data_IF_701899082634
#
_entry.id   IF_701899082634
#
_cell.length_a   1.000
_cell.length_b   1.000
_cell.length_c   1.000
_cell.angle_alpha   90.00
_cell.angle_beta   90.00
_cell.angle_gamma   90.00
#
_symmetry.space_group_name_H-M   'P 1'
#
loop_
_entity.id
_entity.type
_entity.pdbx_description
1 polymer ?
#
# COMPACT_ATOMS: atom_id res chain seq x y z
N UNK A 1 -20.04 6.70 -24.79
CA UNK A 1 -18.96 7.85 -24.35
C UNK A 1 -17.77 7.06 -24.74
N UNK A 2 -16.20 7.57 -25.30
CA UNK A 2 -15.21 6.27 -25.41
C UNK A 2 -14.02 6.86 -24.98
N UNK A 3 -13.39 6.30 -24.16
CA UNK A 3 -12.19 6.42 -23.68
C UNK A 3 -10.82 5.69 -24.21
N UNK A 4 -9.76 6.01 -24.18
CA UNK A 4 -8.40 4.95 -24.72
C UNK A 4 -7.63 5.51 -23.73
N UNK A 5 -6.88 4.12 -23.56
CA UNK A 5 -5.87 4.16 -22.18
C UNK A 5 -4.47 3.69 -22.93
N UNK A 6 -3.56 3.96 -22.47
CA UNK A 6 -2.01 3.28 -23.02
C UNK A 6 -1.95 1.67 -21.84
N UNK A 7 -2.44 1.64 -20.95
CA UNK A 7 -2.20 0.37 -19.89
C UNK A 7 -2.80 -0.88 -21.03
N UNK A 8 -2.81 -2.31 -21.04
CA UNK A 8 -3.34 -3.36 -21.54
C UNK A 8 -4.35 -3.74 -20.76
N UNK A 9 -4.67 -3.38 -19.52
CA UNK A 9 -5.40 -3.38 -19.01
C UNK A 9 -6.44 -2.71 -18.15
N UNK A 10 -7.61 -2.60 -18.51
CA UNK A 10 -8.65 -1.69 -17.74
C UNK A 10 -8.52 -1.83 -16.35
N UNK A 11 -7.97 -0.77 -15.30
CA UNK A 11 -8.16 -0.68 -14.26
C UNK A 11 -9.56 -0.11 -13.58
N UNK A 12 -9.70 -0.81 -12.23
CA UNK A 12 -10.96 0.23 -12.03
C UNK A 12 -10.98 1.44 -11.95
N UNK A 13 -10.03 2.13 -11.85
CA UNK A 13 -9.96 3.57 -11.83
C UNK A 13 -10.73 4.20 -12.82
N UNK A 14 -9.92 3.48 -14.28
CA UNK A 14 -10.70 4.04 -15.71
C UNK A 14 -12.11 3.67 -15.49
N UNK A 15 -12.78 2.90 -15.23
CA UNK A 15 -13.77 2.16 -14.77
C UNK A 15 -15.13 3.91 -14.22
N UNK A 16 -14.27 3.98 -12.89
CA UNK A 16 -14.84 5.26 -12.42
C UNK A 16 -14.82 6.33 -13.18
N UNK A 17 -13.70 6.54 -14.02
CA UNK A 17 -13.37 7.70 -14.93
C UNK A 17 -14.37 7.70 -16.03
N UNK A 18 -14.90 6.77 -16.54
CA UNK A 18 -16.13 6.51 -17.92
C UNK A 18 -17.19 6.61 -17.06
N UNK A 19 -17.71 6.40 -15.76
CA UNK A 19 -18.73 6.61 -14.89
C UNK A 19 -18.77 8.31 -14.68
N UNK A 20 -17.84 8.74 -14.23
CA UNK A 20 -17.71 10.33 -14.13
C UNK A 20 -17.95 11.07 -15.27
N UNK A 21 -17.55 10.72 -16.81
CA UNK A 21 -17.55 10.85 -17.89
C UNK A 21 -19.04 11.45 -18.72
N UNK A 22 -19.61 9.70 -17.84
CA UNK A 22 -20.99 9.62 -18.83
C UNK A 22 -21.77 10.54 -17.99
N UNK A 23 -21.67 10.76 -16.82
CA UNK A 23 -22.77 11.97 -15.74
C UNK A 23 -22.41 13.19 -16.14
N UNK A 24 -21.21 13.07 -16.73
CA UNK A 24 -21.28 14.91 -16.73
C UNK A 24 -21.97 14.70 -18.38
N UNK A 25 -21.67 13.98 -19.58
CA UNK A 25 -22.62 13.76 -20.94
C UNK A 25 -24.01 13.80 -20.71
N UNK A 26 -24.75 13.02 -19.43
CA UNK A 26 -25.83 12.99 -19.25
C UNK A 26 -26.43 14.47 -19.17
N UNK A 27 -25.86 15.28 -17.68
CA UNK A 27 -26.44 16.50 -18.08
C UNK A 27 -26.54 17.16 -19.22
N UNK A 28 -25.64 17.00 -19.75
CA UNK A 28 -25.71 18.16 -21.20
C UNK A 28 -26.78 17.45 -22.04
N UNK A 29 -26.90 16.25 -22.17
CA UNK A 29 -27.63 15.04 -23.32
C UNK A 29 -28.77 15.26 -22.78
N UNK A 30 -29.65 15.33 -21.67
CA UNK A 30 -30.74 14.95 -20.52
C UNK A 30 -31.29 13.60 -21.17
N UNK A 31 -30.20 12.57 -21.07
CA UNK A 31 -30.47 11.26 -21.34
C UNK A 31 -29.44 10.26 -20.13
N UNK A 32 -29.74 9.20 -19.51
CA UNK A 32 -29.10 8.60 -18.84
C UNK A 32 -27.98 7.42 -19.30
N UNK A 33 -27.31 7.64 -19.16
CA UNK A 33 -26.04 7.23 -19.85
C UNK A 33 -25.91 5.18 -19.43
N UNK A 34 -26.14 4.49 -20.57
CA UNK A 34 -26.13 2.81 -20.62
C UNK A 34 -24.83 2.28 -20.56
N UNK A 35 -24.25 2.69 -21.70
CA UNK A 35 -22.60 1.76 -21.70
C UNK A 35 -21.62 3.15 -22.04
N UNK A 36 -20.66 2.88 -21.67
CA UNK A 36 -19.48 3.48 -21.96
C UNK A 36 -17.99 2.26 -22.16
N UNK A 37 -17.13 2.80 -23.47
CA UNK A 37 -16.59 2.12 -24.00
C UNK A 37 -15.05 2.17 -23.81
N UNK A 38 -14.00 1.33 -23.29
CA UNK A 38 -12.68 1.79 -23.02
C UNK A 38 -11.72 0.80 -24.24
N UNK A 39 -11.13 1.67 -24.80
CA UNK A 39 -10.08 1.24 -25.93
C UNK A 39 -8.56 1.09 -25.19
N UNK A 40 -7.95 -0.16 -24.96
CA UNK A 40 -6.49 -0.25 -24.49
C UNK A 40 -5.68 -1.11 -25.72
N UNK A 41 -4.54 -0.66 -25.63
CA UNK A 41 -3.82 -1.29 -26.70
C UNK A 41 -3.91 -2.70 -26.86
N UNK A 42 -3.11 -3.42 -27.59
CA UNK A 42 -3.03 -4.92 -28.02
C UNK A 42 -4.39 -5.69 -28.38
N UNK A 43 -5.47 -4.99 -28.32
CA UNK A 43 -7.07 -5.31 -28.84
C UNK A 43 -7.63 -4.98 -30.11
N UNK A 44 -6.05 -5.09 -30.89
CA UNK A 44 -6.52 -4.42 -32.30
C UNK A 44 -7.79 -2.98 -32.37
N UNK A 45 -7.53 -2.09 -30.92
CA UNK A 45 -8.06 -1.15 -30.98
C UNK A 45 -9.88 -1.41 -31.12
N UNK A 46 -10.28 -2.59 -30.49
CA UNK A 46 -11.81 -2.84 -30.33
C UNK A 46 -12.07 -2.65 -29.06
N UNK A 47 -13.07 -1.84 -29.18
CA UNK A 47 -13.43 -1.08 -27.81
C UNK A 47 -14.39 -2.17 -26.99
N UNK A 48 -13.69 -2.11 -25.52
CA UNK A 48 -14.63 -2.78 -24.25
C UNK A 48 -15.89 -2.25 -23.62
N UNK A 49 -16.70 -2.85 -23.71
CA UNK A 49 -18.00 -2.27 -23.13
C UNK A 49 -18.42 -2.32 -21.34
N UNK A 50 -18.44 -1.37 -20.88
CA UNK A 50 -18.92 -1.44 -19.74
C UNK A 50 -20.39 -0.49 -19.34
N UNK A 51 -21.34 -1.54 -18.96
CA UNK A 51 -22.62 -1.00 -18.49
C UNK A 51 -22.76 -0.13 -16.84
N UNK A 52 -22.64 1.16 -17.51
CA UNK A 52 -23.03 2.32 -16.82
C UNK A 52 -23.46 1.95 -15.33
N UNK A 53 -24.85 0.89 -15.70
CA UNK A 53 -25.89 1.10 -14.65
C UNK A 53 -24.88 0.09 -13.55
N UNK A 54 -24.28 -0.78 -13.57
CA UNK A 54 -23.33 -1.89 -12.72
C UNK A 54 -22.57 -1.08 -12.12
N UNK A 55 -22.33 0.10 -12.35
CA UNK A 55 -20.93 0.66 -11.42
C UNK A 55 -21.87 2.08 -10.97
N UNK A 56 -23.01 2.51 -11.37
CA UNK A 56 -23.19 3.91 -10.62
C UNK A 56 -23.42 3.81 -9.53
N UNK A 57 -23.92 2.84 -8.45
CA UNK A 57 -24.06 2.74 -6.65
C UNK A 57 -22.72 3.29 -6.67
N UNK A 58 -21.61 1.99 -6.86
CA UNK A 58 -20.47 2.28 -6.57
C UNK A 58 -19.40 4.06 -6.33
N UNK A 59 -20.10 4.39 -7.82
CA UNK A 59 -19.20 5.60 -8.41
C UNK A 59 -20.04 6.65 -7.59
N UNK A 60 -21.29 7.11 -7.13
CA UNK A 60 -21.89 7.83 -6.84
C UNK A 60 -21.30 7.94 -4.79
N UNK A 61 -20.73 6.43 -4.36
CA UNK A 61 -20.56 6.28 -2.89
C UNK A 61 -19.08 7.37 -3.49
N UNK A 62 -18.07 6.69 -3.72
CA UNK A 62 -17.00 7.58 -4.68
C UNK A 62 -17.08 9.20 -4.33
N UNK A 63 -17.94 9.39 -5.11
CA UNK A 63 -17.43 10.56 -5.76
C UNK A 63 -18.30 11.89 -4.47
N UNK A 64 -19.05 11.12 -3.80
CA UNK A 64 -19.74 11.87 -2.33
C UNK A 64 -18.53 11.78 -1.53
N UNK A 65 -17.96 10.61 -1.30
CA UNK A 65 -16.89 10.50 -0.81
C UNK A 65 -15.63 11.40 -0.86
N UNK A 66 -15.53 12.02 -2.29
CA UNK A 66 -14.09 12.95 -2.70
C UNK A 66 -14.97 14.20 -2.47
N UNK A 67 -15.85 14.65 -2.57
CA UNK A 67 -16.75 15.91 -2.55
C UNK A 67 -16.29 16.23 -0.96
N UNK A 68 -17.26 15.54 -0.07
CA UNK A 68 -16.98 15.62 1.32
C UNK A 68 -15.59 15.23 1.82
N UNK A 69 -14.85 15.03 1.18
CA UNK A 69 -13.02 15.23 1.78
C UNK A 69 -12.40 16.17 1.24
N UNK A 70 -12.73 16.96 0.22
CA UNK A 70 -12.69 18.22 0.00
C UNK A 70 -13.07 19.11 0.72
N UNK A 71 -14.35 19.20 0.74
CA UNK A 71 -15.19 20.61 1.38
C UNK A 71 -14.88 20.88 2.78
N UNK A 72 -14.25 19.17 3.34
CA UNK A 72 -13.71 19.78 4.45
C UNK A 72 -12.42 20.79 4.76
N UNK A 73 -12.72 21.87 5.40
CA UNK A 73 -11.31 22.68 5.61
C UNK A 73 -10.38 22.21 6.64
N UNK A 74 -10.20 21.08 7.43
CA UNK A 74 -9.15 20.43 7.68
C UNK A 74 -9.62 18.58 8.08
N UNK A 75 -8.72 18.18 7.08
CA UNK A 75 -10.06 16.56 7.48
C UNK A 75 -8.83 16.26 8.54
N UNK A 76 -9.16 16.39 9.70
CA UNK A 76 -9.02 16.15 11.01
C UNK A 76 -8.60 14.67 10.84
N UNK A 77 -7.24 14.41 11.22
CA UNK A 77 -6.81 12.87 10.76
C UNK A 77 -5.94 12.37 9.97
N UNK A 78 -5.98 13.59 8.74
CA UNK A 78 -5.10 13.30 7.50
C UNK A 78 -3.47 12.93 7.60
N UNK A 79 -3.21 11.84 7.61
CA UNK A 79 -2.00 11.18 7.59
C UNK A 79 -1.52 10.77 6.39
N UNK A 80 -0.05 10.90 6.10
CA UNK A 80 -0.01 10.39 4.24
C UNK A 80 0.40 8.95 4.98
N UNK A 81 -0.35 7.83 5.46
CA UNK A 81 -0.05 6.21 5.45
C UNK A 81 0.33 6.64 4.04
N UNK A 82 0.98 4.97 3.97
CA UNK A 82 1.71 4.38 2.90
C UNK A 82 0.79 4.15 2.07
N UNK A 83 0.28 4.05 0.74
CA UNK A 83 -0.68 3.48 -0.13
C UNK A 83 0.15 3.14 -1.35
N UNK A 84 -0.31 1.80 -1.99
CA UNK A 84 -0.03 1.51 -3.63
C UNK A 84 0.81 2.54 -4.42
N UNK A 85 -0.56 3.66 -4.32
CA UNK A 85 0.24 4.64 -5.39
C UNK A 85 1.16 5.86 -4.82
N UNK A 86 1.81 5.13 -3.74
CA UNK A 86 3.17 6.00 -3.56
C UNK A 86 4.15 5.46 -4.03
N UNK A 87 4.60 4.86 -4.64
CA UNK A 87 5.97 4.52 -6.04
C UNK A 87 5.65 5.64 -6.65
N UNK A 88 4.60 5.94 -7.53
CA UNK A 88 4.50 6.66 -8.43
C UNK A 88 4.34 8.21 -8.18
N UNK A 89 3.69 8.17 -7.12
CA UNK A 89 2.79 9.53 -6.79
C UNK A 89 4.05 10.80 -6.58
N UNK A 90 3.36 12.08 -6.69
CA UNK A 90 4.41 13.48 -6.82
C UNK A 90 4.83 13.87 -5.60
N UNK A 91 3.98 13.47 -4.24
CA UNK A 91 4.05 13.83 -2.89
C UNK A 91 5.09 13.02 -2.38
N UNK A 92 5.47 11.54 -2.88
CA UNK A 92 6.01 10.91 -2.04
C UNK A 92 7.15 11.43 -1.19
N UNK A 93 7.74 12.48 -1.76
CA UNK A 93 9.13 13.08 -1.11
C UNK A 93 8.65 13.94 0.55
N UNK A 94 7.44 14.56 0.15
CA UNK A 94 6.91 15.52 1.19
C UNK A 94 6.20 14.17 2.63
N UNK A 95 5.47 13.43 1.89
CA UNK A 95 5.04 11.85 2.82
C UNK A 95 6.04 11.71 3.49
N UNK A 96 7.32 11.16 2.63
CA UNK A 96 8.60 10.42 3.71
C UNK A 96 8.96 11.44 4.48
N UNK A 97 9.39 12.62 3.88
CA UNK A 97 9.62 13.52 5.33
C UNK A 97 8.94 13.85 6.40
N UNK A 98 7.67 13.59 6.24
CA UNK A 98 6.44 14.23 7.33
C UNK A 98 7.21 12.61 8.22
N UNK A 99 6.71 11.56 7.65
CA UNK A 99 6.57 9.87 8.74
C UNK A 99 8.07 10.12 8.89
N UNK A 100 9.02 10.80 8.33
CA UNK A 100 10.54 10.29 9.34
C UNK A 100 10.56 11.59 10.60
N UNK A 101 10.33 13.09 10.13
CA UNK A 101 9.73 13.53 11.31
C UNK A 101 9.20 13.24 12.78
N UNK A 102 8.08 12.65 12.49
CA UNK A 102 7.16 11.74 13.02
C UNK A 102 7.18 10.44 13.99
N UNK A 103 8.55 10.13 13.43
CA UNK A 103 9.04 8.79 13.96
C UNK A 103 8.06 7.47 13.36
N UNK A 104 7.34 7.55 12.88
CA UNK A 104 6.06 6.43 12.46
C UNK A 104 6.63 5.46 11.85
N UNK A 105 5.39 4.71 12.62
CA UNK A 105 5.66 3.03 12.57
C UNK A 105 5.50 2.74 11.30
N UNK A 106 5.13 2.95 10.28
CA UNK A 106 5.37 2.29 8.72
C UNK A 106 6.45 2.72 8.17
N UNK A 107 7.51 2.92 8.91
CA UNK A 107 8.51 3.16 8.55
C UNK A 107 9.18 1.84 8.94
N UNK A 108 9.14 0.84 9.80
CA UNK A 108 8.91 -0.43 10.15
C UNK A 108 9.24 -1.45 8.98
N UNK A 109 9.90 -1.91 8.82
CA UNK A 109 10.10 -3.07 7.65
C UNK A 109 8.91 -4.18 7.79
N UNK A 110 8.41 -4.52 6.92
CA UNK A 110 6.94 -5.42 6.85
C UNK A 110 5.94 -5.22 8.30
N UNK A 111 5.98 -4.06 8.85
CA UNK A 111 4.92 -3.79 9.05
C UNK A 111 3.32 -3.75 8.74
N UNK A 112 2.27 -3.99 9.17
CA UNK A 112 1.13 -3.72 8.47
C UNK A 112 0.14 -2.59 9.50
N UNK A 113 -0.87 -1.75 8.15
CA UNK A 113 -1.43 -1.02 9.22
C UNK A 113 -2.42 -1.56 9.80
N UNK A 114 -2.84 -2.77 9.88
CA UNK A 114 -3.31 -3.73 10.88
C UNK A 114 -3.02 -3.63 12.77
N UNK A 115 -1.51 -3.89 12.37
CA UNK A 115 -0.20 -4.05 13.86
C UNK A 115 -0.15 -2.76 14.14
N UNK A 116 0.12 -1.53 13.21
CA UNK A 116 0.40 0.07 13.52
C UNK A 116 -1.24 0.15 14.26
N UNK A 117 -2.36 0.19 13.94
CA UNK A 117 -3.77 0.95 14.67
C UNK A 117 -3.50 -0.38 15.91
N UNK A 118 -3.21 -1.70 15.84
CA UNK A 118 -2.91 -1.95 17.42
C UNK A 118 -1.78 -1.65 18.37
N UNK A 119 -1.06 -1.17 18.17
CA UNK A 119 -0.01 -0.72 18.91
C UNK A 119 -0.61 0.98 19.09
N UNK A 120 -1.20 1.54 18.37
CA UNK A 120 -1.56 3.05 18.55
C UNK A 120 -2.42 2.77 19.56
N UNK A 121 -3.06 1.82 19.56
CA UNK A 121 -4.38 1.60 20.77
C UNK A 121 -4.11 1.08 22.14
N UNK A 122 -2.65 0.76 21.98
CA UNK A 122 -1.91 0.45 23.74
C UNK A 122 -0.74 1.76 23.97
N UNK A 123 -1.03 2.71 22.98
CA UNK A 123 0.25 3.62 23.36
C UNK A 123 1.07 3.50 22.70
N UNK A 124 1.54 2.87 21.63
CA UNK A 124 2.65 2.76 20.86
C UNK A 124 2.80 3.36 20.07
N UNK A 125 3.27 4.61 19.73
CA UNK A 125 2.87 5.76 18.63
C UNK A 125 4.30 5.57 17.45
N UNK A 126 5.55 5.38 17.98
CA UNK A 126 6.78 5.36 17.21
C UNK A 126 7.67 4.48 17.03
N UNK A 127 8.28 4.56 16.01
CA UNK A 127 9.12 3.57 16.20
C UNK A 127 10.24 3.12 17.15
N UNK A 128 10.53 4.44 17.63
CA UNK A 128 11.51 4.44 18.64
C UNK A 128 11.01 3.70 19.91
N UNK A 129 9.49 4.33 20.67
CA UNK A 129 8.58 3.87 21.32
C UNK A 129 8.57 1.81 20.98
N UNK A 130 8.11 1.26 19.85
CA UNK A 130 8.13 -0.20 19.23
C UNK A 130 9.38 -0.89 19.46
N UNK A 131 10.46 -0.24 19.27
CA UNK A 131 11.91 -0.47 19.38
C UNK A 131 12.20 -1.07 20.77
N UNK A 132 11.77 -0.44 22.02
CA UNK A 132 12.01 -0.34 23.29
C UNK A 132 10.57 -0.79 23.93
N UNK A 133 9.73 -1.66 23.40
CA UNK A 133 8.76 -2.57 23.89
C UNK A 133 9.19 -3.76 24.57
N UNK A 134 9.08 -4.37 26.01
CA UNK A 134 9.41 -5.10 26.65
C UNK A 134 8.61 -6.33 25.98
N UNK A 135 9.97 -7.59 25.61
CA UNK A 135 9.70 -9.06 25.12
C UNK A 135 10.10 -9.90 26.38
N UNK A 136 8.75 -10.68 26.23
CA UNK A 136 7.92 -11.39 25.65
C UNK A 136 6.68 -10.26 26.38
N UNK A 137 5.93 -9.94 25.31
CA UNK A 137 4.67 -9.33 24.97
C UNK A 137 3.46 -9.29 26.75
N UNK A 138 3.57 -8.26 26.78
CA UNK A 138 2.63 -8.46 28.32
C UNK A 138 1.05 -9.00 27.73
N UNK A 139 1.02 -8.54 26.74
CA UNK A 139 -0.54 -9.08 26.27
C UNK A 139 -0.86 -9.67 25.02
N UNK A 140 -1.91 -10.17 24.40
CA UNK A 140 -1.81 -10.89 23.59
C UNK A 140 -2.68 -10.04 22.41
N UNK A 141 -2.16 -10.16 21.01
CA UNK A 141 -2.93 -9.61 19.90
C UNK A 141 -4.32 -9.54 19.61
N UNK A 142 -4.95 -8.64 19.85
CA UNK A 142 -6.41 -8.86 19.13
C UNK A 142 -5.82 -9.48 18.13
N UNK A 143 -5.37 -9.18 16.94
CA UNK A 143 -5.26 -9.54 15.23
C UNK A 143 -4.10 -10.20 14.84
N UNK A 144 -3.88 -10.87 14.64
CA UNK A 144 -2.52 -12.08 14.10
C UNK A 144 -1.87 -12.64 15.75
N UNK A 145 -0.63 -13.13 15.13
CA UNK A 145 0.35 -13.82 16.08
C UNK A 145 1.09 -13.16 16.78
N UNK A 146 1.19 -13.62 18.18
CA UNK A 146 2.50 -12.75 18.81
C UNK A 146 3.49 -12.68 18.21
N UNK A 147 4.33 -13.61 17.76
CA UNK A 147 5.56 -13.56 17.07
C UNK A 147 5.43 -12.84 15.79
N UNK A 148 4.36 -12.37 15.34
CA UNK A 148 4.52 -11.30 14.36
C UNK A 148 4.66 -9.89 14.84
N UNK A 149 4.07 -9.33 16.13
CA UNK A 149 4.55 -8.37 17.16
C UNK A 149 5.73 -8.55 17.42
N UNK A 150 6.50 -9.48 17.75
CA UNK A 150 7.71 -9.59 18.22
C UNK A 150 8.62 -9.28 16.89
N UNK A 151 8.96 -9.67 16.21
CA UNK A 151 9.59 -9.70 14.51
C UNK A 151 9.59 -8.37 14.44
N UNK A 152 8.24 -7.95 14.01
CA UNK A 152 8.15 -6.01 13.68
C UNK A 152 8.92 -5.51 15.20
N UNK A 153 8.53 -5.76 16.06
CA UNK A 153 9.84 -4.85 17.18
C UNK A 153 10.87 -5.10 17.02
N UNK A 154 11.93 -6.74 16.52
CA UNK A 154 12.50 -6.54 16.58
C UNK A 154 13.65 -6.16 14.75
N UNK A 155 12.52 -5.94 14.24
CA UNK A 155 12.86 -5.09 12.98
C UNK A 155 13.03 -3.15 13.53
N UNK A 156 12.06 -3.17 14.22
CA UNK A 156 12.00 -1.93 14.78
C UNK A 156 13.72 -1.66 15.45
N UNK A 157 13.93 -2.49 16.55
CA UNK A 157 15.22 -2.35 17.02
C UNK A 157 16.25 -1.94 15.77
N UNK A 158 16.57 -3.03 15.15
CA UNK A 158 17.58 -3.06 14.18
C UNK A 158 17.46 -1.84 13.48
N UNK A 159 16.30 -1.29 12.86
CA UNK A 159 16.50 0.09 12.01
C UNK A 159 16.59 1.53 12.98
N UNK A 160 16.24 1.18 14.18
CA UNK A 160 16.83 2.25 15.22
C UNK A 160 18.20 2.30 15.70
N UNK A 161 18.68 1.27 15.90
CA UNK A 161 19.95 1.02 15.80
C UNK A 161 21.01 1.89 14.69
N UNK A 162 20.06 1.03 13.54
CA UNK A 162 20.99 1.21 12.68
C UNK A 162 20.93 3.25 12.10
N UNK A 163 19.52 3.36 12.51
CA UNK A 163 20.09 4.85 11.99
C UNK A 163 21.08 5.98 12.95
N UNK A 164 20.93 5.43 14.43
CA UNK A 164 21.37 5.91 15.62
C UNK A 164 22.97 5.98 14.73
N UNK A 165 23.70 4.79 14.89
CA UNK A 165 25.13 4.53 13.70
C UNK A 165 25.41 5.60 12.79
N UNK A 166 23.94 5.94 12.23
CA UNK A 166 24.06 6.30 10.75
C UNK A 166 24.63 5.37 9.72
N UNK A 167 24.39 4.09 10.22
CA UNK A 167 24.66 2.74 9.40
C UNK A 167 23.73 1.85 8.89
N UNK A 168 24.01 0.69 8.36
CA UNK A 168 23.30 -0.18 7.70
C UNK A 168 23.78 -1.52 9.31
N UNK A 169 22.82 -1.80 10.19
CA UNK A 169 23.03 -2.72 10.93
C UNK A 169 22.20 -4.04 10.47
N UNK A 170 22.57 -4.89 10.66
CA UNK A 170 21.87 -6.36 10.40
C UNK A 170 22.54 -7.52 11.51
N UNK A 171 21.23 -8.70 11.72
CA UNK A 171 21.72 -9.75 12.55
C UNK A 171 20.81 -11.03 11.71
N UNK A 172 22.07 -12.08 11.75
CA UNK A 172 22.03 -13.02 10.75
C UNK A 172 20.86 -13.93 11.72
N UNK A 173 19.78 -14.33 11.41
CA UNK A 173 18.98 -15.31 12.37
C UNK A 173 19.42 -16.63 12.21
N UNK A 174 19.71 -17.63 13.27
CA UNK A 174 20.20 -19.00 13.24
C UNK A 174 19.67 -19.74 12.34
N UNK A 175 20.62 -20.75 12.15
CA UNK A 175 20.31 -21.68 10.57
C UNK A 175 19.38 -22.30 11.26
N UNK A 176 18.53 -22.95 10.54
CA UNK A 176 17.33 -24.24 10.53
C UNK A 176 17.58 -25.20 9.38
N UNK A 177 18.05 -26.29 9.99
CA UNK A 177 19.25 -27.56 9.15
C UNK A 177 17.12 -27.75 8.84
N UNK A 178 17.31 -28.30 7.77
CA UNK A 178 16.56 -29.03 6.57
C UNK A 178 15.37 -27.58 5.86
N UNK A 179 16.19 -25.86 6.54
CA UNK A 179 15.28 -24.97 6.51
C UNK A 179 16.24 -23.83 5.12
N UNK A 180 15.11 -23.32 4.15
CA UNK A 180 15.72 -22.15 3.66
C UNK A 180 17.24 -22.60 2.81
N UNK A 181 18.01 -21.61 3.05
CA UNK A 181 19.44 -22.12 2.14
C UNK A 181 20.27 -23.48 3.03
N UNK A 182 19.74 -23.87 4.24
CA UNK A 182 20.45 -24.91 4.42
C UNK A 182 20.10 -26.75 4.15
N UNK A 183 18.97 -26.21 2.83
CA UNK A 183 18.65 -27.25 1.91
C UNK A 183 19.85 -27.21 0.86
N UNK A 184 20.76 -26.18 0.24
CA UNK A 184 21.17 -25.79 -1.03
C UNK A 184 22.28 -27.07 -0.50
N UNK A 185 22.70 -27.83 -2.01
CA UNK A 185 23.76 -28.58 -2.14
C UNK A 185 24.83 -28.08 -1.92
N UNK A 186 25.87 -29.11 -1.96
CA UNK A 186 27.71 -29.24 -1.95
C UNK A 186 27.60 -28.04 -2.86
N UNK A 187 28.35 -26.78 -2.66
CA UNK A 187 28.84 -25.75 -3.64
C UNK A 187 29.65 -26.32 -4.71
N UNK A 188 29.16 -26.33 -6.35
CA UNK A 188 29.83 -26.99 -7.24
C UNK A 188 30.56 -25.94 -8.20
N UNK A 189 31.41 -25.70 -8.58
CA UNK A 189 32.22 -24.97 -9.89
C UNK A 189 30.89 -24.73 -11.11
N UNK A 190 30.58 -25.32 -10.84
CA UNK A 190 29.09 -25.06 -12.06
C UNK A 190 28.10 -24.46 -11.63
N UNK A 191 28.43 -23.63 -10.13
CA UNK A 191 26.62 -23.05 -9.87
C UNK A 191 26.58 -21.97 -10.36
N UNK A 192 25.43 -21.70 -11.06
CA UNK A 192 25.22 -20.07 -11.46
C UNK A 192 23.87 -19.49 -10.47
N UNK A 193 24.37 -18.49 -10.19
CA UNK A 193 23.31 -17.72 -9.41
C UNK A 193 22.81 -16.64 -9.87
N UNK A 194 21.33 -16.45 -9.81
CA UNK A 194 20.57 -15.48 -10.98
C UNK A 194 20.05 -14.56 -10.05
N UNK A 195 20.61 -13.04 -10.18
CA UNK A 195 20.32 -11.95 -9.20
C UNK A 195 19.36 -11.64 -10.17
N UNK A 196 17.83 -11.77 -9.40
CA UNK A 196 16.48 -11.35 -9.90
C UNK A 196 16.79 -9.77 -9.08
N UNK A 197 16.49 -8.47 -9.76
CA UNK A 197 16.17 -7.30 -9.67
C UNK A 197 14.80 -7.19 -10.25
N UNK A 198 13.71 -6.79 -8.88
CA UNK A 198 12.56 -7.08 -9.24
C UNK A 198 12.05 -5.51 -8.65
#
# INVERSE_FOLDING_TARGET
>A
MTDTKLARETKGNTVLQICLYSDMLSEMQKADPVSAYVVTPGTNYVPEEYRIPDYAAYYRHVRKSLEGAVASPSPAGAYPEPIEHCDTCRWRRHCDVRRRADDHMSLVAGISKSQIGELERRGIETMAALAKLPLPLQWRPERGAVQSYQRIREQARIQVEGRLKGAVVHEALPPVPGFGLSRLPEPSAGDIFFRLRG
#
